data_IF_911833560507
#
_entry.id   IF_911833560507
#
_cell.length_a   1.000
_cell.length_b   1.000
_cell.length_c   1.000
_cell.angle_alpha   90.00
_cell.angle_beta   90.00
_cell.angle_gamma   90.00
#
_symmetry.space_group_name_H-M   'P 1'
#
loop_
_entity.id
_entity.type
_entity.pdbx_description
1 polymer ?
#
# COMPACT_ATOMS: atom_id res chain seq x y z
N UNK A 1 -13.13 -7.31 -4.34
CA UNK A 1 -12.41 -6.06 -4.35
C UNK A 1 -11.40 -5.68 -5.58
N UNK A 2 -10.58 -6.70 -5.58
CA UNK A 2 -9.43 -6.69 -6.94
C UNK A 2 -8.84 -7.89 -6.87
N UNK A 3 -8.31 -8.08 -8.33
CA UNK A 3 -8.40 -9.04 -8.51
C UNK A 3 -6.92 -8.90 -9.46
N UNK A 4 -5.79 -9.39 -8.73
CA UNK A 4 -4.05 -9.04 -9.06
C UNK A 4 -3.62 -10.46 -9.07
N UNK A 5 -2.69 -10.86 -9.78
CA UNK A 5 -1.96 -12.23 -9.91
C UNK A 5 -1.27 -12.29 -8.69
N UNK A 6 -1.69 -13.57 -7.94
CA UNK A 6 -1.71 -14.34 -6.89
C UNK A 6 -1.59 -15.65 -6.87
N UNK A 7 -1.06 -16.23 -6.07
CA UNK A 7 -1.17 -18.15 -5.54
C UNK A 7 -0.92 -18.81 -7.29
N UNK A 8 -0.49 -18.13 -8.16
CA UNK A 8 -0.74 -19.20 -9.62
C UNK A 8 0.17 -20.65 -9.56
N UNK A 9 0.70 -20.47 -8.49
CA UNK A 9 1.36 -22.05 -8.31
C UNK A 9 0.49 -22.52 -7.77
N UNK A 10 -0.70 -22.62 -7.58
CA UNK A 10 -1.64 -23.15 -7.12
C UNK A 10 -2.66 -23.21 -8.09
N UNK A 11 -3.16 -21.89 -8.63
CA UNK A 11 -4.54 -21.83 -9.70
C UNK A 11 -3.99 -22.23 -11.44
N UNK A 12 -2.72 -22.00 -11.28
CA UNK A 12 -1.92 -22.32 -12.55
C UNK A 12 -2.46 -21.20 -13.79
N UNK A 13 -3.07 -20.51 -13.81
CA UNK A 13 -3.79 -19.27 -14.55
C UNK A 13 -4.81 -18.29 -13.92
N UNK A 14 -4.79 -17.20 -14.33
CA UNK A 14 -5.86 -16.25 -13.61
C UNK A 14 -7.16 -16.17 -13.72
N UNK A 15 -7.49 -16.72 -14.70
CA UNK A 15 -8.68 -16.91 -14.95
C UNK A 15 -9.52 -18.08 -13.47
N UNK A 16 -8.77 -18.93 -13.44
CA UNK A 16 -8.74 -20.34 -12.85
C UNK A 16 -8.65 -19.82 -11.06
N UNK A 17 -7.66 -18.48 -10.80
CA UNK A 17 -7.67 -17.73 -9.72
C UNK A 17 -8.67 -17.09 -10.08
N UNK A 18 -8.92 -16.40 -10.34
CA UNK A 18 -10.29 -15.37 -10.26
C UNK A 18 -11.85 -16.02 -10.04
N UNK A 19 -11.88 -16.95 -11.34
CA UNK A 19 -13.24 -17.81 -10.79
C UNK A 19 -13.28 -18.52 -9.20
N UNK A 20 -12.01 -19.15 -8.81
CA UNK A 20 -11.79 -19.48 -7.56
C UNK A 20 -12.32 -17.91 -6.57
N UNK A 21 -11.79 -16.88 -6.48
CA UNK A 21 -12.57 -15.35 -5.93
C UNK A 21 -14.07 -15.39 -5.89
N UNK A 22 -14.92 -15.21 -7.17
CA UNK A 22 -15.88 -15.04 -7.96
C UNK A 22 -17.02 -15.96 -6.86
N UNK A 23 -16.78 -17.32 -6.50
CA UNK A 23 -17.05 -18.31 -5.61
C UNK A 23 -17.75 -17.34 -4.08
N UNK A 24 -16.77 -16.38 -4.20
CA UNK A 24 -17.65 -15.38 -3.19
C UNK A 24 -19.63 -14.88 -3.10
N UNK A 25 -19.63 -14.92 -4.49
CA UNK A 25 -21.06 -14.60 -4.22
C UNK A 25 -22.15 -15.66 -4.88
N UNK A 26 -21.46 -17.06 -5.18
CA UNK A 26 -22.44 -18.02 -5.50
C UNK A 26 -23.77 -18.18 -4.85
N UNK A 27 -23.41 -17.66 -3.36
CA UNK A 27 -24.84 -17.84 -2.60
C UNK A 27 -25.82 -16.07 -2.20
N UNK A 28 -25.26 -15.61 -2.88
CA UNK A 28 -25.83 -13.64 -3.08
C UNK A 28 -27.24 -14.20 -3.85
N UNK A 29 -28.24 -13.16 -2.97
CA UNK A 29 -29.51 -12.85 -3.79
C UNK A 29 -29.65 -11.74 -4.77
N UNK A 30 -30.59 -11.53 -4.90
CA UNK A 30 -30.83 -10.05 -5.19
C UNK A 30 -30.87 -8.72 -3.83
N UNK A 31 -30.96 -9.41 -2.40
CA UNK A 31 -31.03 -8.45 -1.48
C UNK A 31 -29.72 -8.33 -0.59
N UNK A 32 -29.03 -8.79 -1.57
CA UNK A 32 -27.29 -8.61 -1.09
C UNK A 32 -26.64 -7.78 -2.10
N UNK A 33 -25.35 -7.44 -1.81
CA UNK A 33 -24.35 -6.83 -1.94
C UNK A 33 -22.93 -7.39 -2.36
N UNK A 34 -22.39 -6.91 -3.73
CA UNK A 34 -21.12 -7.31 -3.95
C UNK A 34 -20.32 -5.78 -4.60
N UNK A 35 -18.88 -5.71 -3.67
CA UNK A 35 -18.17 -4.78 -3.48
C UNK A 35 -17.34 -5.05 -4.76
N UNK A 36 -17.05 -3.83 -6.27
CA UNK A 36 -16.17 -4.32 -6.98
C UNK A 36 -15.33 -3.55 -7.69
N UNK A 37 -14.23 -3.13 -7.65
CA UNK A 37 -13.19 -2.37 -8.36
C UNK A 37 -14.11 -2.17 -10.15
N UNK A 38 -14.41 -0.83 -10.36
CA UNK A 38 -14.53 -0.21 -11.78
C UNK A 38 -13.28 -0.60 -12.75
N UNK A 39 -12.19 0.72 -12.08
CA UNK A 39 -11.17 0.26 -12.76
C UNK A 39 -10.38 -1.24 -13.57
N UNK A 40 -10.77 -2.33 -12.99
CA UNK A 40 -10.62 -4.30 -13.12
C UNK A 40 -11.23 -4.39 -14.31
N UNK A 41 -11.33 -4.54 -15.64
CA UNK A 41 -12.08 -4.72 -16.37
C UNK A 41 -12.45 -6.39 -16.04
N UNK A 42 -12.03 -7.27 -15.84
CA UNK A 42 -12.07 -8.65 -15.37
C UNK A 42 -13.83 -8.67 -14.18
N UNK A 43 -13.38 -7.77 -13.34
CA UNK A 43 -14.31 -7.43 -12.61
C UNK A 43 -16.08 -6.90 -13.18
N UNK A 44 -15.52 -6.32 -13.83
CA UNK A 44 -16.62 -5.38 -14.74
C UNK A 44 -17.51 -6.45 -15.81
N UNK A 45 -16.98 -7.21 -15.97
CA UNK A 45 -17.11 -8.81 -17.10
C UNK A 45 -17.77 -9.40 -15.92
N UNK A 46 -17.25 -9.57 -14.73
CA UNK A 46 -17.92 -10.52 -13.52
C UNK A 46 -19.01 -10.13 -12.84
N UNK A 47 -19.69 -8.93 -12.70
CA UNK A 47 -20.73 -7.86 -12.71
C UNK A 47 -21.60 -8.09 -13.13
N UNK A 48 -21.82 -8.48 -15.09
CA UNK A 48 -22.53 -8.86 -15.33
C UNK A 48 -23.01 -10.06 -14.89
N UNK A 49 -22.27 -11.09 -14.31
CA UNK A 49 -23.04 -12.41 -13.78
C UNK A 49 -23.64 -12.52 -12.45
N UNK A 50 -23.57 -10.93 -11.62
CA UNK A 50 -24.17 -11.12 -10.53
C UNK A 50 -25.33 -11.08 -10.33
N UNK A 51 -26.02 -11.53 -9.46
CA UNK A 51 -27.48 -11.49 -9.24
C UNK A 51 -27.82 -10.42 -8.01
N UNK A 52 -26.56 -10.05 -7.35
CA UNK A 52 -26.70 -9.17 -6.32
C UNK A 52 -26.61 -7.52 -6.63
N UNK A 53 -26.82 -6.92 -5.84
CA UNK A 53 -26.59 -4.87 -5.80
C UNK A 53 -25.14 -5.25 -6.22
N UNK A 54 -24.66 -4.63 -7.69
CA UNK A 54 -23.22 -4.15 -7.41
C UNK A 54 -22.85 -2.88 -6.57
N UNK A 55 -21.98 -2.11 -6.13
CA UNK A 55 -21.45 -1.45 -5.46
C UNK A 55 -20.09 -1.07 -6.20
N UNK A 56 -19.88 0.37 -7.11
CA UNK A 56 -19.04 0.02 -7.86
C UNK A 56 -17.65 1.08 -6.66
N UNK A 57 -16.39 0.46 -6.50
CA UNK A 57 -15.07 2.18 -6.16
C UNK A 57 -14.24 1.90 -7.86
N UNK A 58 -13.91 3.24 -7.67
CA UNK A 58 -12.66 3.46 -8.96
C UNK A 58 -12.07 4.73 -8.67
N UNK A 59 -10.91 4.75 -8.94
CA UNK A 59 -10.06 5.76 -8.77
C UNK A 59 -9.36 6.41 -10.58
N UNK A 60 -9.25 5.89 -11.36
CA UNK A 60 -8.96 6.20 -12.68
C UNK A 60 -9.95 6.26 -13.84
N UNK A 61 -11.32 5.57 -13.52
CA UNK A 61 -12.49 4.92 -14.32
C UNK A 61 -13.79 5.69 -13.71
N UNK A 62 -14.31 6.74 -13.63
CA UNK A 62 -15.41 7.32 -13.10
C UNK A 62 -16.98 6.24 -13.16
N UNK A 63 -17.60 5.28 -12.28
CA UNK A 63 -18.59 4.16 -12.26
C UNK A 63 -19.76 5.29 -12.24
N UNK A 64 -20.76 4.73 -12.64
CA UNK A 64 -21.99 5.39 -12.91
C UNK A 64 -22.77 5.66 -11.14
N UNK A 65 -22.34 3.93 -10.32
CA UNK A 65 -22.76 4.48 -9.01
C UNK A 65 -21.22 4.00 -8.24
N UNK A 66 -21.33 4.58 -6.87
CA UNK A 66 -20.67 3.81 -5.73
C UNK A 66 -19.64 4.77 -5.44
N UNK A 67 -18.44 4.66 -5.62
CA UNK A 67 -17.73 5.39 -4.85
C UNK A 67 -16.51 5.99 -5.76
N UNK A 68 -15.70 7.32 -6.02
CA UNK A 68 -14.91 7.63 -7.00
C UNK A 68 -14.00 8.32 -6.31
N UNK A 69 -13.03 8.45 -6.36
CA UNK A 69 -11.70 9.27 -6.63
C UNK A 69 -11.17 10.65 -7.58
N UNK A 70 -11.22 11.34 -6.98
CA UNK A 70 -11.09 12.46 -7.89
C UNK A 70 -10.02 13.91 -7.67
N UNK A 71 -9.06 14.62 -7.67
CA UNK A 71 -8.55 15.65 -7.41
C UNK A 71 -8.79 15.55 -5.96
N UNK A 72 -7.99 14.66 -5.11
CA UNK A 72 -7.76 14.29 -3.22
C UNK A 72 -9.27 14.49 -2.74
N UNK A 73 -10.08 14.44 -3.50
CA UNK A 73 -11.53 13.78 -2.72
C UNK A 73 -12.10 12.15 -2.89
N UNK A 74 -13.07 12.31 -2.10
CA UNK A 74 -13.88 10.83 -2.66
C UNK A 74 -15.18 11.16 -2.96
N UNK A 75 -15.68 10.85 -3.96
CA UNK A 75 -17.26 11.30 -4.30
C UNK A 75 -18.37 10.14 -3.85
N UNK A 76 -19.32 10.35 -3.22
CA UNK A 76 -20.43 9.07 -3.65
C UNK A 76 -21.25 9.35 -4.93
N UNK A 77 -21.27 8.89 -5.58
CA UNK A 77 -22.05 8.89 -7.22
C UNK A 77 -23.31 8.02 -7.19
N UNK A 78 -25.01 8.39 -7.49
CA UNK A 78 -26.12 8.10 -7.67
C UNK A 78 -26.96 8.73 -8.45
N UNK A 79 -27.71 8.13 -9.25
CA UNK A 79 -28.49 8.28 -9.75
C UNK A 79 -28.46 9.93 -10.33
N UNK A 80 -27.01 10.34 -10.97
CA UNK A 80 -26.88 11.25 -12.02
C UNK A 80 -26.65 12.49 -10.67
N UNK A 81 -26.81 12.15 -9.42
CA UNK A 81 -25.47 13.31 -8.32
C UNK A 81 -24.41 12.51 -7.97
N UNK A 82 -23.81 13.52 -8.06
CA UNK A 82 -22.27 13.29 -7.08
C UNK A 82 -22.25 14.54 -6.06
N UNK A 83 -22.03 13.61 -4.63
CA UNK A 83 -21.75 14.30 -3.60
C UNK A 83 -20.30 13.90 -2.70
N UNK A 84 -19.52 14.95 -2.46
CA UNK A 84 -18.85 14.79 -1.60
C UNK A 84 -18.37 14.20 -0.60
N UNK A 85 -17.92 13.53 -0.16
CA UNK A 85 -17.80 12.56 0.93
C UNK A 85 -16.41 13.08 1.68
N UNK A 86 -15.15 13.09 1.31
CA UNK A 86 -13.95 12.80 2.37
C UNK A 86 -12.83 13.45 1.19
N UNK A 87 -12.38 14.52 2.06
CA UNK A 87 -10.95 14.80 1.34
C UNK A 87 -9.96 14.45 1.58
N UNK A 88 -8.87 12.93 1.03
CA UNK A 88 -7.72 12.85 1.61
C UNK A 88 -6.80 13.27 2.29
N UNK A 89 -6.80 14.64 2.18
CA UNK A 89 -6.01 15.32 3.35
C UNK A 89 -6.53 15.08 4.95
N UNK A 90 -7.98 14.52 4.96
CA UNK A 90 -7.89 14.66 6.33
C UNK A 90 -8.33 13.26 6.79
N UNK A 91 -7.05 12.42 6.20
CA UNK A 91 -7.26 10.91 6.89
C UNK A 91 -5.94 10.61 7.03
N UNK A 92 -5.48 9.95 7.73
CA UNK A 92 -3.88 9.23 8.17
C UNK A 92 -3.47 8.46 7.78
N UNK A 93 -4.12 7.95 6.16
CA UNK A 93 -3.83 6.45 5.07
C UNK A 93 -2.84 7.41 4.18
N UNK A 94 -2.05 7.04 3.57
CA UNK A 94 -1.47 7.64 2.47
C UNK A 94 -1.64 6.46 1.39
N UNK A 95 -1.66 7.07 -0.04
CA UNK A 95 -1.22 6.30 -1.17
C UNK A 95 -2.26 5.88 -1.96
N UNK A 96 -2.47 5.62 -3.23
CA UNK A 96 -3.61 5.76 -3.76
C UNK A 96 -4.30 3.92 -3.58
N UNK A 97 -3.62 3.19 -3.51
CA UNK A 97 -4.23 1.95 -2.64
C UNK A 97 -5.08 1.80 -1.41
N UNK A 98 -4.70 2.44 -0.72
CA UNK A 98 -5.45 3.23 0.80
C UNK A 98 -6.98 4.22 0.18
N UNK A 99 -6.49 4.98 -0.40
CA UNK A 99 -8.06 5.41 -1.31
C UNK A 99 -8.66 4.79 -1.74
N UNK A 100 -8.46 3.18 -2.70
CA UNK A 100 -9.21 2.60 -3.35
C UNK A 100 -9.83 1.69 -1.66
N UNK A 101 -8.86 1.23 -0.81
CA UNK A 101 -9.48 0.70 0.31
C UNK A 101 -10.76 1.48 0.81
N UNK A 102 -10.35 2.46 1.31
CA UNK A 102 -11.73 3.68 1.58
C UNK A 102 -13.13 3.44 1.07
N UNK A 103 -12.70 3.59 -0.62
CA UNK A 103 -13.50 3.89 -0.89
C UNK A 103 -14.85 2.04 -0.92
N UNK A 104 -13.41 1.27 -1.11
CA UNK A 104 -14.09 -0.02 -0.55
C UNK A 104 -14.77 -0.22 0.77
N UNK A 105 -14.28 0.40 2.02
CA UNK A 105 -14.83 0.10 3.04
C UNK A 105 -16.09 1.17 3.14
N UNK A 106 -16.39 2.79 2.98
CA UNK A 106 -17.42 2.95 2.35
C UNK A 106 -18.71 2.08 2.03
N UNK A 107 -18.23 1.52 0.94
CA UNK A 107 -19.30 1.10 0.11
C UNK A 107 -19.83 -0.79 0.50
N UNK A 108 -19.05 -1.23 1.68
CA UNK A 108 -19.30 -1.92 2.32
C UNK A 108 -19.73 -1.31 3.82
N UNK A 109 -19.76 -0.10 4.43
CA UNK A 109 -20.26 0.56 5.40
C UNK A 109 -22.00 0.85 5.05
N UNK A 110 -21.98 1.49 3.90
CA UNK A 110 -23.41 1.80 3.36
C UNK A 110 -23.85 0.71 2.89
N UNK A 111 -23.57 -0.91 2.44
CA UNK A 111 -24.09 -2.14 1.98
C UNK A 111 -24.51 -2.43 3.56
N UNK A 112 -23.65 -2.29 4.72
CA UNK A 112 -24.25 -2.69 5.85
C UNK A 112 -25.67 -1.93 6.29
N UNK A 113 -26.04 -0.43 6.23
CA UNK A 113 -26.98 0.35 6.63
C UNK A 113 -26.28 1.22 7.57
N UNK A 114 -24.82 1.46 7.80
CA UNK A 114 -23.78 2.53 8.54
C UNK A 114 -24.45 3.77 8.10
N UNK A 115 -24.95 4.16 8.66
CA UNK A 115 -24.91 6.25 8.73
C UNK A 115 -23.54 6.81 8.03
N UNK A 116 -23.43 7.34 6.84
CA UNK A 116 -22.17 7.77 6.58
C UNK A 116 -21.74 8.78 7.53
N UNK A 117 -22.06 9.81 8.16
CA UNK A 117 -21.43 10.44 9.18
C UNK A 117 -20.61 9.51 9.99
N UNK A 118 -21.30 8.78 11.00
CA UNK A 118 -20.73 7.13 11.72
C UNK A 118 -19.14 6.97 10.56
N UNK A 119 -19.48 6.47 9.37
CA UNK A 119 -18.39 6.07 8.38
C UNK A 119 -17.18 7.32 8.13
N UNK A 120 -17.27 8.19 8.06
CA UNK A 120 -16.51 9.03 7.64
C UNK A 120 -15.97 9.77 9.14
N UNK A 121 -16.41 9.65 10.03
CA UNK A 121 -16.04 9.88 11.65
C UNK A 121 -14.86 8.71 11.59
N UNK A 122 -14.93 7.64 11.31
CA UNK A 122 -14.21 6.41 11.77
C UNK A 122 -13.28 6.65 11.19
N UNK A 123 -13.50 7.06 9.59
CA UNK A 123 -12.24 6.76 8.38
C UNK A 123 -11.28 7.60 8.66
N UNK A 124 -11.67 9.50 9.34
CA UNK A 124 -10.53 10.29 9.57
C UNK A 124 -9.98 9.76 11.06
N UNK A 125 -10.75 8.98 12.11
CA UNK A 125 -9.52 8.97 12.86
C UNK A 125 -8.87 7.87 12.44
N UNK A 126 -9.12 6.81 11.48
CA UNK A 126 -8.56 5.73 11.23
C UNK A 126 -7.15 5.85 11.20
N UNK A 127 -6.01 4.89 11.66
CA UNK A 127 -4.55 4.82 12.41
C UNK A 127 -4.17 3.73 11.28
N UNK A 128 -3.11 3.86 10.16
CA UNK A 128 -2.80 2.93 9.37
C UNK A 128 -2.50 1.66 9.85
N UNK A 129 -3.13 0.30 10.00
CA UNK A 129 -2.08 -0.85 10.49
C UNK A 129 -1.39 -0.67 11.05
N UNK A 130 -0.40 -1.25 11.87
CA UNK A 130 0.93 -1.46 12.36
C UNK A 130 1.91 -1.69 11.31
N UNK A 131 2.62 -1.52 11.10
CA UNK A 131 3.98 -1.74 10.45
C UNK A 131 3.29 -1.92 8.60
N UNK A 132 2.61 -1.48 8.70
CA UNK A 132 2.28 -1.11 7.35
C UNK A 132 2.08 0.40 6.45
N UNK A 133 3.09 0.83 6.24
CA UNK A 133 2.97 2.72 6.18
C UNK A 133 2.88 3.35 7.16
N UNK A 134 3.18 2.97 7.80
CA UNK A 134 2.53 3.01 9.70
C UNK A 134 3.52 4.87 9.56
N UNK A 135 2.81 6.00 9.79
CA UNK A 135 3.12 7.20 10.07
C UNK A 135 3.89 7.04 11.58
N UNK A 136 4.90 6.80 12.04
CA UNK A 136 5.62 6.83 13.28
C UNK A 136 5.83 8.42 13.82
N UNK A 137 6.35 9.04 13.66
CA UNK A 137 6.67 10.38 13.93
C UNK A 137 7.03 11.45 12.57
N UNK A 138 7.16 13.14 13.22
CA UNK A 138 7.83 13.71 12.30
C UNK A 138 8.68 14.41 13.66
N UNK A 139 10.03 14.08 13.35
CA UNK A 139 11.22 14.73 13.76
C UNK A 139 12.26 16.17 12.93
N UNK A 140 12.13 17.08 13.44
CA UNK A 140 12.97 18.04 12.98
C UNK A 140 12.34 18.12 11.14
N UNK A 141 10.62 18.46 11.50
CA UNK A 141 10.46 18.59 9.61
C UNK A 141 10.39 17.22 8.98
N UNK A 142 11.06 16.01 8.99
CA UNK A 142 11.69 14.99 8.55
C UNK A 142 10.05 13.74 9.22
N UNK A 143 9.73 13.54 8.12
CA UNK A 143 8.60 12.25 8.58
C UNK A 143 9.17 10.69 8.45
N UNK A 144 8.49 9.95 9.39
CA UNK A 144 8.99 8.63 9.23
C UNK A 144 8.08 7.34 9.04
N UNK A 145 8.41 7.09 8.17
CA UNK A 145 7.23 5.62 7.98
C UNK A 145 7.95 4.14 8.18
N UNK A 146 6.91 3.79 8.73
CA UNK A 146 7.31 1.95 8.93
C UNK A 146 6.48 1.02 8.38
N UNK A 147 6.99 0.73 6.87
CA UNK A 147 6.38 -0.31 6.22
C UNK A 147 7.23 -1.92 6.68
N UNK A 148 7.73 -2.33 7.77
CA UNK A 148 8.06 -3.32 7.74
C UNK A 148 7.34 -4.63 7.29
N UNK A 149 5.78 -4.31 7.45
CA UNK A 149 4.84 -5.41 6.46
C UNK A 149 5.73 -5.93 5.19
N UNK A 150 6.41 -4.95 4.73
CA UNK A 150 6.68 -4.69 3.28
C UNK A 150 7.83 -6.17 2.92
N UNK A 151 7.48 -7.23 3.16
CA UNK A 151 8.28 -8.59 2.90
C UNK A 151 8.62 -8.67 1.00
N UNK A 152 8.30 -8.19 0.55
CA UNK A 152 8.27 -8.60 -1.01
C UNK A 152 8.35 -7.29 -1.91
N UNK A 153 8.67 -7.23 -2.92
CA UNK A 153 9.33 -6.15 -3.86
C UNK A 153 7.83 -5.43 -4.42
N UNK A 154 6.71 -6.10 -4.24
CA UNK A 154 5.12 -5.71 -4.65
C UNK A 154 5.02 -4.86 -3.87
N UNK A 155 4.50 -5.11 -2.16
CA UNK A 155 4.51 -4.41 -1.73
C UNK A 155 5.58 -3.06 -0.81
N UNK A 156 6.53 -2.77 -1.35
CA UNK A 156 7.53 -2.24 -1.03
C UNK A 156 7.53 -0.83 -2.29
N UNK A 157 7.29 -1.53 -3.26
CA UNK A 157 6.86 -0.63 -4.71
C UNK A 157 5.66 0.38 -4.22
N UNK A 158 4.27 -0.49 -3.79
CA UNK A 158 3.46 0.46 -3.22
C UNK A 158 3.66 1.87 -2.10
N UNK A 159 4.73 1.02 -1.29
CA UNK A 159 5.02 2.00 -0.59
C UNK A 159 5.73 3.30 -0.94
N UNK A 160 6.68 2.81 -1.80
CA UNK A 160 7.09 4.04 -2.50
C UNK A 160 6.74 4.72 -3.55
N UNK A 161 5.80 4.87 -4.21
CA UNK A 161 4.61 5.21 -4.73
C UNK A 161 4.05 6.01 -4.26
N UNK A 162 3.72 5.56 -3.14
CA UNK A 162 3.15 6.64 -1.63
C UNK A 162 4.05 7.31 -1.18
N UNK A 163 4.71 7.87 -1.37
CA UNK A 163 5.78 8.59 -0.67
C UNK A 163 5.36 10.37 -1.77
N UNK A 164 5.32 11.25 -1.15
CA UNK A 164 5.13 12.73 -1.57
C UNK A 164 6.44 13.19 -1.49
N UNK A 165 7.35 13.20 -0.60
CA UNK A 165 8.30 13.55 0.03
C UNK A 165 9.73 12.90 -0.81
N UNK A 166 11.26 13.64 -0.62
CA UNK A 166 12.29 12.71 -0.99
C UNK A 166 12.11 11.65 0.20
N UNK A 167 12.79 10.82 -0.18
CA UNK A 167 12.54 9.91 0.46
C UNK A 167 14.12 8.79 0.63
N UNK A 168 14.30 9.33 2.24
CA UNK A 168 15.58 8.28 2.71
C UNK A 168 14.92 6.43 2.58
N UNK A 169 15.75 5.60 1.69
CA UNK A 169 15.13 4.04 1.92
C UNK A 169 15.81 3.20 2.62
N UNK A 170 14.92 2.73 4.28
CA UNK A 170 15.68 1.38 4.33
C UNK A 170 15.32 -0.01 3.32
N UNK A 171 16.07 -0.67 3.13
CA UNK A 171 15.69 -2.07 2.47
C UNK A 171 16.37 -3.20 2.76
N UNK A 172 16.27 -4.40 2.62
CA UNK A 172 17.00 -5.28 2.57
C UNK A 172 16.38 -6.30 3.53
N UNK A 173 17.39 -7.55 3.94
CA UNK A 173 16.99 -9.09 4.57
C UNK A 173 17.12 -10.29 4.10
N UNK A 174 15.79 -11.03 4.05
CA UNK A 174 16.20 -12.78 3.96
C UNK A 174 16.16 -12.48 2.37
N UNK A 175 16.97 -13.57 1.92
CA UNK A 175 16.75 -13.50 0.20
C UNK A 175 15.68 -14.92 -0.16
N UNK A 176 14.52 -14.11 -0.71
CA UNK A 176 13.74 -15.13 -1.30
C UNK A 176 13.78 -15.31 -2.62
N UNK A 177 15.21 -15.30 -2.98
CA UNK A 177 15.37 -15.63 -4.44
C UNK A 177 14.44 -13.94 -5.37
N UNK A 178 13.61 -13.15 -5.36
CA UNK A 178 13.18 -12.10 -5.82
C UNK A 178 14.05 -11.52 -6.55
N UNK A 179 13.70 -10.90 -7.86
CA UNK A 179 14.13 -9.71 -8.69
C UNK A 179 13.95 -8.50 -8.20
N UNK A 180 15.25 -7.82 -8.49
CA UNK A 180 14.88 -6.04 -8.54
C UNK A 180 14.44 -5.12 -8.76
N UNK A 181 14.48 -5.79 -10.28
CA UNK A 181 14.60 -4.45 -11.38
C UNK A 181 13.32 -3.46 -10.99
N UNK A 182 11.96 -4.41 -11.21
CA UNK A 182 10.85 -3.26 -10.99
C UNK A 182 10.97 -2.76 -9.81
N UNK A 183 11.51 -3.14 -8.21
CA UNK A 183 11.48 -2.21 -7.15
C UNK A 183 12.85 -0.75 -7.17
N UNK A 184 13.80 -1.39 -8.20
CA UNK A 184 14.54 -0.11 -8.41
C UNK A 184 14.25 1.19 -9.17
N UNK A 185 13.72 0.43 -10.50
CA UNK A 185 12.68 1.34 -11.49
C UNK A 185 11.73 1.83 -10.47
N UNK A 186 11.00 1.74 -9.83
CA UNK A 186 9.83 2.23 -8.85
C UNK A 186 9.79 3.59 -7.99
N UNK A 187 11.95 3.52 -8.25
CA UNK A 187 12.34 4.92 -7.38
C UNK A 187 11.53 6.37 -7.95
N UNK A 188 11.93 6.72 -9.22
CA UNK A 188 11.07 7.31 -10.10
C UNK A 188 11.58 8.86 -9.32
N UNK A 189 12.82 8.98 -9.24
CA UNK A 189 13.01 10.17 -8.74
C UNK A 189 12.78 10.46 -7.26
N UNK A 190 11.97 9.52 -6.83
CA UNK A 190 11.43 9.70 -4.97
C UNK A 190 12.51 9.40 -4.04
N UNK A 191 13.11 8.66 -4.21
CA UNK A 191 14.29 7.86 -3.43
C UNK A 191 15.54 8.84 -3.42
N UNK A 192 15.74 9.29 -2.62
CA UNK A 192 16.99 9.95 -2.29
C UNK A 192 18.63 9.85 -1.87
N UNK A 193 18.25 8.38 -1.22
CA UNK A 193 19.36 7.92 -0.76
C UNK A 193 18.62 6.08 -0.01
N UNK A 194 19.31 5.30 -0.81
CA UNK A 194 19.04 3.62 -0.12
C UNK A 194 20.13 3.32 0.66
N UNK A 195 19.50 3.07 2.04
CA UNK A 195 20.44 2.49 2.70
C UNK A 195 20.07 0.61 3.18
N UNK A 196 20.98 0.14 2.61
CA UNK A 196 21.08 -1.38 2.54
C UNK A 196 21.29 -2.28 3.97
N UNK A 197 20.48 -3.45 4.26
CA UNK A 197 20.91 -4.45 5.45
C UNK A 197 20.46 -5.53 4.72
N UNK A 198 21.26 -6.75 5.92
CA UNK A 198 20.81 -8.01 5.51
C UNK A 198 21.36 -8.72 4.77
N UNK A 199 21.23 -10.10 4.57
CA UNK A 199 21.49 -11.09 3.57
C UNK A 199 21.63 -10.29 1.70
N UNK A 200 20.61 -9.59 2.27
CA UNK A 200 20.42 -9.57 0.01
C UNK A 200 20.78 -7.72 -0.05
N UNK A 201 21.56 -7.27 0.98
CA UNK A 201 22.24 -6.08 0.66
C UNK A 201 22.92 -5.85 -0.81
N UNK A 202 24.11 -6.62 -0.94
CA UNK A 202 24.85 -6.45 -1.85
C UNK A 202 24.26 -7.08 -3.14
N UNK A 203 23.34 -7.63 -2.92
CA UNK A 203 22.63 -8.14 -4.71
C UNK A 203 21.49 -7.25 -5.07
N UNK A 204 20.40 -6.20 -4.33
CA UNK A 204 20.30 -5.15 -4.41
C UNK A 204 20.74 -4.05 -4.90
N UNK A 205 21.92 -3.71 -4.01
CA UNK A 205 22.98 -2.45 -4.49
C UNK A 205 23.96 -2.75 -6.03
N UNK A 206 23.81 -4.17 -6.62
CA UNK A 206 24.52 -4.58 -7.58
C UNK A 206 23.47 -4.32 -8.64
N UNK A 207 22.08 -4.52 -8.51
CA UNK A 207 20.89 -4.10 -9.21
C UNK A 207 20.91 -2.89 -9.64
N UNK A 208 20.63 -2.09 -8.11
CA UNK A 208 20.49 -0.62 -8.02
C UNK A 208 21.49 0.07 -9.29
N UNK A 209 23.08 -0.16 -8.75
CA UNK A 209 23.91 0.75 -9.70
C UNK A 209 23.81 0.14 -11.40
N UNK A 210 23.51 -1.26 -11.52
CA UNK A 210 22.76 -1.57 -13.14
C UNK A 210 21.26 -0.21 -13.39
N UNK A 211 20.91 -0.30 -12.60
CA UNK A 211 19.66 0.22 -13.11
C UNK A 211 20.28 2.22 -12.63
N UNK A 212 21.59 2.61 -12.74
CA UNK A 212 22.08 4.12 -12.34
C UNK A 212 22.00 4.53 -11.12
N UNK A 213 20.99 4.11 -10.51
CA UNK A 213 21.18 4.37 -8.86
C UNK A 213 22.69 4.47 -7.95
N UNK A 214 22.89 5.12 -7.78
CA UNK A 214 24.70 5.21 -7.22
C UNK A 214 24.80 5.81 -5.61
N UNK A 215 23.16 6.57 -4.78
CA UNK A 215 23.53 7.29 -3.91
C UNK A 215 22.84 5.70 -2.65
N UNK A 216 23.96 5.10 -2.39
CA UNK A 216 23.79 3.65 -1.80
C UNK A 216 24.77 3.56 -0.38
N UNK A 217 24.05 3.58 0.71
CA UNK A 217 24.92 2.93 1.81
C UNK A 217 24.79 1.79 2.49
N UNK A 218 25.69 1.23 2.98
CA UNK A 218 25.24 -0.10 3.75
C UNK A 218 25.27 0.09 4.86
N UNK A 219 24.78 -1.13 5.87
CA UNK A 219 24.71 -1.10 7.12
C UNK A 219 24.61 -2.32 7.72
N UNK A 220 25.18 -2.40 8.60
CA UNK A 220 25.27 -3.99 9.77
C UNK A 220 24.25 -3.92 10.58
N UNK A 221 23.50 -3.12 10.61
CA UNK A 221 22.15 -3.24 11.72
C UNK A 221 21.36 -2.24 11.00
N UNK A 222 19.93 -2.75 12.29
CA UNK A 222 18.79 -1.78 11.54
C UNK A 222 19.04 -0.05 12.50
N UNK A 223 19.66 -0.24 13.91
CA UNK A 223 20.15 0.63 14.01
C UNK A 223 21.15 2.18 13.71
N UNK A 224 21.99 1.37 13.20
CA UNK A 224 23.16 1.77 11.99
C UNK A 224 22.33 2.53 10.81
N UNK A 225 21.67 1.85 10.27
CA UNK A 225 20.70 2.45 8.83
C UNK A 225 19.57 3.47 9.28
N UNK A 226 19.24 3.50 10.36
CA UNK A 226 18.49 4.28 11.13
C UNK A 226 19.68 5.69 11.41
N UNK A 227 20.18 5.49 11.99
CA UNK A 227 21.62 6.93 12.61
C UNK A 227 21.82 7.29 10.74
N UNK A 228 22.12 6.43 9.90
CA UNK A 228 22.31 7.07 8.67
C UNK A 228 21.42 7.73 7.81
N UNK A 229 20.00 7.44 8.21
CA UNK A 229 18.65 8.51 8.03
C UNK A 229 18.80 9.14 8.64
N UNK A 230 18.92 9.46 9.70
CA UNK A 230 19.09 10.77 10.68
C UNK A 230 19.78 11.78 10.95
N UNK A 231 21.07 11.30 9.94
CA UNK A 231 22.00 12.42 9.85
C UNK A 231 21.88 12.78 8.93
N UNK A 232 21.64 12.20 7.24
CA UNK A 232 21.52 12.87 5.86
C UNK A 232 20.36 13.20 5.73
N UNK A 233 19.26 12.68 6.34
CA UNK A 233 17.73 13.56 6.12
C UNK A 233 17.78 14.94 6.57
N UNK A 234 16.94 15.69 5.81
CA UNK A 234 16.63 17.21 5.72
C UNK A 234 15.54 17.62 6.26
N UNK A 235 15.27 18.98 7.05
CA UNK A 235 13.83 18.84 6.91
C UNK A 235 13.07 19.16 5.54
N UNK A 236 11.59 18.51 5.29
CA UNK A 236 11.05 18.08 4.27
C UNK A 236 11.21 16.81 3.64
N UNK A 237 11.90 15.81 3.94
CA UNK A 237 11.80 14.43 3.59
C UNK A 237 11.06 13.33 4.19
N UNK A 238 11.38 12.34 3.80
CA UNK A 238 10.86 11.57 4.54
C UNK A 238 11.81 9.99 4.92
N UNK A 239 11.65 9.38 5.95
CA UNK A 239 12.44 8.59 6.14
C UNK A 239 11.23 6.64 6.11
N UNK A 240 11.98 5.97 5.05
CA UNK A 240 10.44 5.21 4.81
C UNK A 240 11.67 3.67 5.17
N UNK A 241 11.16 2.67 6.29
CA UNK A 241 11.14 1.74 6.32
C UNK A 241 10.51 0.34 5.57
N UNK A 242 10.96 0.36 4.28
CA UNK A 242 10.34 -0.68 3.53
C UNK A 242 11.07 -1.45 2.88
N UNK A 243 10.78 -3.13 3.45
CA UNK A 243 12.41 -4.06 2.85
C UNK A 243 12.68 -4.61 1.80
N UNK A 244 10.94 -4.97 1.49
CA UNK A 244 10.93 -5.47 -0.06
C UNK A 244 11.39 -6.98 0.29
N UNK A 245 12.10 -7.40 1.19
CA UNK A 245 12.30 -8.68 2.20
C UNK A 245 12.03 -9.24 3.04
N UNK A 246 11.56 -9.91 3.02
CA UNK A 246 11.19 -10.76 4.63
C UNK A 246 12.58 -10.69 5.78
N UNK A 247 12.00 -10.79 7.25
CA UNK A 247 13.09 -9.99 8.52
C UNK A 247 14.03 -11.53 8.51
N UNK A 248 13.60 -12.79 8.39
CA UNK A 248 14.10 -13.88 8.89
C UNK A 248 15.97 -14.00 9.33
N UNK A 249 16.52 -13.22 8.45
CA UNK A 249 17.92 -13.22 8.51
C UNK A 249 18.28 -12.29 9.93
N UNK A 250 17.87 -11.23 10.26
CA UNK A 250 18.40 -10.43 11.38
C UNK A 250 17.21 -10.34 12.76
N UNK A 251 15.66 -10.80 11.89
CA UNK A 251 15.04 -10.55 13.24
C UNK A 251 13.90 -12.02 13.22
N UNK A 252 13.30 -12.26 14.22
CA UNK A 252 12.39 -13.08 14.42
C UNK A 252 10.80 -13.01 13.77
N UNK A 253 10.79 -11.67 13.38
CA UNK A 253 9.49 -11.59 12.58
C UNK A 253 9.63 -9.90 12.12
N UNK A 254 8.98 -9.87 11.24
CA UNK A 254 8.56 -8.26 10.72
C UNK A 254 7.71 -7.21 12.07
N UNK A 255 7.45 -7.84 12.65
CA UNK A 255 6.60 -6.64 13.87
C UNK A 255 7.90 -6.85 14.87
N UNK A 256 9.08 -7.48 15.24
CA UNK A 256 10.09 -7.68 15.50
C UNK A 256 10.75 -5.86 15.17
N UNK A 257 10.95 -6.08 13.84
CA UNK A 257 11.97 -5.40 12.89
C UNK A 257 11.20 -3.95 12.98
N UNK A 258 9.95 -3.98 12.96
CA UNK A 258 9.18 -2.66 12.72
C UNK A 258 9.35 -1.91 13.72
N UNK A 259 8.73 -2.39 15.69
CA UNK A 259 9.13 -2.47 16.71
C UNK A 259 10.10 -1.56 16.84
N UNK A 260 11.15 -2.39 16.45
CA UNK A 260 12.37 -1.68 16.51
C UNK A 260 12.69 -0.28 16.13
N UNK A 261 11.91 -0.54 14.48
CA UNK A 261 12.56 0.87 13.95
C UNK A 261 11.69 2.11 15.05
N UNK A 262 10.82 1.95 15.33
CA UNK A 262 10.30 3.01 16.41
C UNK A 262 10.57 3.18 16.73
N UNK A 263 11.24 2.60 18.10
CA UNK A 263 11.83 2.46 19.35
C UNK A 263 12.83 3.44 18.83
N UNK A 264 13.68 2.85 17.44
CA UNK A 264 15.07 3.84 17.38
C UNK A 264 14.62 5.28 16.63
N UNK A 265 13.55 5.23 16.32
CA UNK A 265 12.79 6.70 15.85
C UNK A 265 12.73 7.34 17.00
N UNK A 266 11.88 7.24 17.63
CA UNK A 266 11.75 7.80 19.22
C UNK A 266 12.81 8.45 19.98
N UNK A 267 13.73 7.84 19.98
CA UNK A 267 15.11 7.98 20.12
C UNK A 267 15.03 7.62 22.04
#
# INVERSE_FOLDING_TARGET
LNITPDHLDRHKTMEAYAEAKFNVTKNQTADDFVILNFDDERLREFAKRCTSHVLWFGRVNKPDTGYYYKDRVIYRIYEDREEEILNVDDINLIGDHNYENVMAALAIAEAAGVPSDITIDVTRNFHAVEHRIEKVDTIDGVVYYNDSKGTNTDASIKAIKAMSRPTLLIAGGYDKNSPYDDFIESFDGKIKELVLIGATAEKIKACALEHGFTNIKMADSLEEAVSICKADSENGDAVLLSPACASWDMFKSYEQRGRLFKDLVKG
#
